data_IF_146501439567
#
_entry.id   IF_146501439567
#
_cell.length_a   1.000
_cell.length_b   1.000
_cell.length_c   1.000
_cell.angle_alpha   90.00
_cell.angle_beta   90.00
_cell.angle_gamma   90.00
#
_symmetry.space_group_name_H-M   'P 1'
#
loop_
_entity.id
_entity.type
_entity.pdbx_description
1 polymer ?
#
# COMPACT_ATOMS: atom_id res chain seq x y z
N UNK A 1 -3.02 -41.51 -33.82
CA UNK A 1 -3.03 -41.16 -32.47
C UNK A 1 -2.25 -39.43 -32.14
N UNK A 2 -2.94 -38.95 -32.26
CA UNK A 2 -1.31 -37.66 -31.63
C UNK A 2 -1.71 -36.74 -30.76
N UNK A 3 -1.99 -37.69 -29.54
CA UNK A 3 -2.49 -36.91 -27.88
C UNK A 3 -1.80 -35.60 -27.86
N UNK A 4 -2.41 -34.30 -28.38
CA UNK A 4 -1.91 -33.19 -28.04
C UNK A 4 -1.64 -32.85 -26.47
N UNK A 5 -0.56 -33.19 -25.79
CA UNK A 5 -0.78 -33.26 -24.51
C UNK A 5 -0.28 -31.77 -24.49
N UNK A 6 -0.63 -30.83 -24.60
CA UNK A 6 -0.47 -29.41 -24.04
C UNK A 6 -0.01 -29.08 -23.08
N UNK A 7 0.89 -29.06 -22.78
CA UNK A 7 1.01 -28.71 -21.10
C UNK A 7 0.87 -27.31 -20.70
N UNK A 8 0.20 -28.07 -19.47
CA UNK A 8 -0.18 -26.82 -18.13
C UNK A 8 0.48 -25.67 -18.22
N UNK A 9 2.14 -25.81 -18.62
CA UNK A 9 3.07 -24.78 -18.71
C UNK A 9 2.80 -23.79 -19.78
N UNK A 10 1.90 -24.12 -21.21
CA UNK A 10 2.08 -23.21 -21.78
C UNK A 10 1.08 -22.13 -22.29
N UNK A 11 -0.35 -22.88 -21.31
CA UNK A 11 -1.46 -22.32 -20.91
C UNK A 11 -1.46 -20.96 -20.34
N UNK A 12 -0.34 -21.54 -19.38
CA UNK A 12 0.27 -20.54 -18.34
C UNK A 12 1.41 -19.02 -18.44
N UNK A 13 1.68 -19.41 -19.38
CA UNK A 13 2.47 -18.05 -20.50
C UNK A 13 1.70 -17.27 -21.25
N UNK A 14 0.74 -17.60 -21.32
CA UNK A 14 0.19 -16.49 -21.99
C UNK A 14 -1.10 -16.11 -21.33
N UNK A 15 -1.08 -16.42 -20.15
CA UNK A 15 -2.54 -16.03 -19.15
C UNK A 15 -1.49 -15.43 -17.79
N UNK A 16 -0.20 -14.35 -18.16
CA UNK A 16 0.40 -13.67 -17.00
C UNK A 16 -0.91 -12.98 -16.97
N UNK A 17 -1.20 -12.25 -15.03
CA UNK A 17 -2.52 -11.60 -15.09
C UNK A 17 -2.10 -10.13 -15.46
N UNK A 18 -2.59 -9.43 -16.65
CA UNK A 18 -2.50 -7.94 -16.96
C UNK A 18 -3.44 -7.27 -16.13
N UNK A 19 -4.57 -7.81 -15.26
CA UNK A 19 -4.68 -6.45 -14.46
C UNK A 19 -4.25 -6.99 -13.17
N UNK A 20 -2.81 -5.94 -13.11
CA UNK A 20 -2.90 -5.72 -11.40
C UNK A 20 -3.57 -4.69 -10.99
N UNK A 21 -3.75 -4.49 -9.58
CA UNK A 21 -4.19 -3.44 -9.34
C UNK A 21 -2.63 -2.57 -8.48
N UNK A 22 -1.98 -1.60 -9.30
CA UNK A 22 -1.19 -1.04 -8.11
C UNK A 22 -1.62 0.46 -7.87
N UNK A 23 -1.54 0.58 -7.00
CA UNK A 23 -1.84 2.12 -6.63
C UNK A 23 -0.59 2.75 -5.68
N UNK A 24 0.11 3.98 -5.90
CA UNK A 24 1.42 4.31 -5.56
C UNK A 24 0.91 5.38 -4.49
N UNK A 25 0.77 4.61 -3.31
CA UNK A 25 0.35 5.43 -1.94
C UNK A 25 1.92 6.33 -1.82
N UNK A 26 1.32 7.79 -1.71
CA UNK A 26 2.44 8.45 -0.73
C UNK A 26 2.79 8.37 0.98
N UNK A 27 4.06 7.64 0.72
CA UNK A 27 4.30 7.27 2.23
C UNK A 27 5.32 8.35 2.62
N UNK A 28 4.87 9.25 4.23
CA UNK A 28 6.05 10.41 4.63
C UNK A 28 6.45 9.59 5.79
N UNK A 29 7.61 9.65 6.05
CA UNK A 29 8.85 8.85 7.30
C UNK A 29 9.06 10.25 8.05
N UNK A 30 8.79 10.37 9.63
CA UNK A 30 9.22 10.89 10.17
C UNK A 30 10.11 10.62 10.90
N UNK A 31 10.61 11.68 11.98
CA UNK A 31 11.95 11.36 12.54
C UNK A 31 11.76 10.23 13.50
N UNK A 32 12.87 9.50 13.94
CA UNK A 32 12.88 8.67 14.76
C UNK A 32 12.59 9.39 16.33
N UNK A 33 11.45 8.50 17.16
CA UNK A 33 11.21 8.69 18.70
C UNK A 33 9.45 9.14 18.28
N UNK A 34 8.73 9.47 19.23
CA UNK A 34 7.27 9.71 19.31
C UNK A 34 7.46 10.97 19.96
N UNK A 35 7.38 11.90 19.89
CA UNK A 35 7.09 13.06 20.95
C UNK A 35 5.87 14.40 20.48
N UNK A 36 5.34 14.90 21.45
CA UNK A 36 4.27 15.54 21.26
C UNK A 36 4.26 16.53 19.64
N UNK A 37 5.53 16.92 19.42
CA UNK A 37 6.11 17.66 18.17
C UNK A 37 5.64 16.85 16.84
N UNK A 38 5.77 15.56 17.13
CA UNK A 38 5.76 14.43 15.79
C UNK A 38 4.02 14.77 15.84
N UNK A 39 3.18 14.31 16.94
CA UNK A 39 1.74 14.21 16.86
C UNK A 39 1.25 15.23 16.20
N UNK A 40 1.46 16.54 16.66
CA UNK A 40 0.82 17.54 16.17
C UNK A 40 1.33 17.82 14.17
N UNK A 41 2.71 17.58 14.39
CA UNK A 41 2.70 17.44 13.10
C UNK A 41 2.03 16.37 12.08
N UNK A 42 2.14 15.25 12.70
CA UNK A 42 1.13 14.17 11.90
C UNK A 42 -0.30 14.51 11.97
N UNK A 43 -1.22 15.12 12.96
CA UNK A 43 -2.56 15.50 12.50
C UNK A 43 -2.47 16.78 11.72
N UNK A 44 -1.51 17.64 11.91
CA UNK A 44 -1.57 18.86 10.89
C UNK A 44 -1.56 18.59 9.40
N UNK A 45 -0.61 17.31 8.96
CA UNK A 45 -0.95 16.69 7.35
C UNK A 45 -1.63 15.91 7.30
N UNK A 46 -2.41 15.24 7.98
CA UNK A 46 -3.57 14.31 8.00
C UNK A 46 -5.33 15.00 8.13
N UNK A 47 -4.66 17.12 8.31
CA UNK A 47 -5.90 17.73 8.29
C UNK A 47 -6.84 16.79 9.72
N UNK A 48 -6.56 16.93 10.87
CA UNK A 48 -7.26 16.01 11.58
C UNK A 48 -8.07 17.28 12.21
N UNK A 49 -9.13 16.55 12.78
CA UNK A 49 -9.95 17.59 13.91
C UNK A 49 -9.11 17.80 15.07
N UNK A 50 -9.47 18.69 15.90
CA UNK A 50 -8.95 19.20 17.28
C UNK A 50 -8.73 18.23 18.09
N UNK A 51 -10.24 17.34 18.24
CA UNK A 51 -10.43 16.75 19.13
C UNK A 51 -9.62 15.12 18.82
N UNK A 52 -9.05 14.86 18.06
CA UNK A 52 -8.09 13.74 17.70
C UNK A 52 -7.23 14.18 17.78
N UNK A 53 -6.45 15.17 18.17
CA UNK A 53 -5.46 16.09 18.07
C UNK A 53 -4.84 15.53 19.59
N UNK A 54 -6.10 16.16 20.40
CA UNK A 54 -6.36 15.83 21.87
C UNK A 54 -6.30 14.93 22.60
N UNK A 55 -7.10 14.34 21.82
CA UNK A 55 -7.18 12.19 22.65
C UNK A 55 -5.90 11.81 22.20
N UNK A 56 -4.27 11.92 21.58
CA UNK A 56 -3.27 11.57 21.08
C UNK A 56 -2.53 12.26 22.05
N UNK A 57 -2.64 13.35 22.43
CA UNK A 57 -1.85 14.21 23.11
C UNK A 57 -2.14 13.60 25.05
#
# INVERSE_FOLDING_TARGET
MSDDQNSVSDLLEDNQYKYGFTTDVESETFAKGLNEDVVRAISKKKNEPEFMLNFRL
#
